data_IF_793000230025
#
_entry.id   IF_793000230025
#
_cell.length_a   1.000
_cell.length_b   1.000
_cell.length_c   1.000
_cell.angle_alpha   90.00
_cell.angle_beta   90.00
_cell.angle_gamma   90.00
#
_symmetry.space_group_name_H-M   'P 1'
#
loop_
_entity.id
_entity.type
_entity.pdbx_description
1 polymer ?
#
# COMPACT_ATOMS: atom_id res chain seq x y z
N UNK A 1 -25.37 20.08 -7.93
CA UNK A 1 -25.19 18.83 -7.08
C UNK A 1 -25.19 17.67 -7.97
N UNK A 2 -23.98 17.67 -8.48
CA UNK A 2 -23.30 16.31 -9.40
C UNK A 2 -23.96 14.99 -8.78
N UNK A 3 -24.81 14.54 -9.37
CA UNK A 3 -24.71 13.48 -8.92
C UNK A 3 -24.10 12.28 -10.20
N UNK A 4 -23.10 11.63 -9.26
CA UNK A 4 -22.12 10.91 -10.18
C UNK A 4 -22.74 9.54 -10.05
N UNK A 5 -23.31 8.93 -11.02
CA UNK A 5 -23.88 8.08 -12.15
C UNK A 5 -22.77 6.97 -11.48
N UNK A 6 -22.90 5.89 -10.66
CA UNK A 6 -22.33 5.08 -9.67
C UNK A 6 -22.47 3.39 -10.72
N UNK A 7 -23.35 3.89 -11.48
CA UNK A 7 -23.98 2.15 -11.96
C UNK A 7 -23.77 1.44 -13.62
N UNK A 8 -21.91 1.67 -13.73
CA UNK A 8 -21.08 1.31 -14.73
C UNK A 8 -20.76 -0.30 -14.24
N UNK A 9 -21.64 -0.96 -13.64
CA UNK A 9 -20.89 -2.28 -13.21
C UNK A 9 -22.00 -3.08 -13.84
N UNK A 10 -21.61 -4.16 -14.43
CA UNK A 10 -22.15 -5.52 -15.38
C UNK A 10 -22.21 -6.32 -14.28
N UNK A 11 -24.03 -6.57 -13.90
CA UNK A 11 -24.00 -7.41 -13.65
C UNK A 11 -23.24 -9.01 -12.79
N UNK A 12 -23.44 -9.84 -12.29
CA UNK A 12 -22.71 -11.06 -11.80
C UNK A 12 -23.42 -11.86 -11.87
N UNK A 13 -23.30 -12.83 -13.28
CA UNK A 13 -23.99 -14.33 -13.09
C UNK A 13 -23.22 -15.18 -12.43
N UNK A 14 -23.94 -15.92 -11.31
CA UNK A 14 -23.51 -17.17 -10.70
C UNK A 14 -24.15 -18.26 -10.44
N UNK A 15 -24.05 -19.47 -10.94
CA UNK A 15 -24.89 -20.58 -11.06
C UNK A 15 -26.31 -20.18 -11.92
N UNK A 16 -26.56 -19.31 -12.49
CA UNK A 16 -27.92 -19.21 -13.27
C UNK A 16 -28.87 -17.96 -12.37
N UNK A 17 -28.18 -17.55 -11.18
CA UNK A 17 -28.14 -16.42 -10.46
C UNK A 17 -27.56 -15.10 -11.39
N UNK A 18 -28.50 -13.56 -11.31
CA UNK A 18 -28.30 -12.57 -11.42
C UNK A 18 -27.97 -11.85 -10.48
N UNK A 19 -26.68 -11.00 -9.94
CA UNK A 19 -26.52 -10.55 -8.70
C UNK A 19 -26.08 -8.93 -9.28
N UNK A 20 -26.69 -7.92 -9.02
CA UNK A 20 -27.09 -6.53 -9.42
C UNK A 20 -26.68 -5.55 -8.33
N UNK A 21 -26.96 -5.82 -7.20
CA UNK A 21 -26.67 -4.91 -5.63
C UNK A 21 -25.18 -5.30 -5.10
N UNK A 22 -24.52 -4.35 -5.11
CA UNK A 22 -23.36 -4.06 -4.81
C UNK A 22 -22.85 -5.10 -3.58
N UNK A 23 -23.54 -4.99 -2.86
CA UNK A 23 -23.61 -6.33 -1.69
C UNK A 23 -23.55 -7.84 -2.11
N UNK A 24 -24.73 -8.20 -2.91
CA UNK A 24 -24.05 -9.77 -3.23
C UNK A 24 -23.39 -9.98 -4.12
N UNK A 25 -22.93 -8.46 -5.29
CA UNK A 25 -21.49 -9.02 -5.86
C UNK A 25 -20.22 -9.39 -4.95
N UNK A 26 -20.24 -8.58 -4.43
CA UNK A 26 -19.02 -8.73 -3.33
C UNK A 26 -18.85 -9.92 -2.24
N UNK A 27 -20.10 -10.22 -2.25
CA UNK A 27 -20.32 -11.51 -1.38
C UNK A 27 -19.89 -12.95 -2.03
N UNK A 28 -20.65 -12.76 -3.62
CA UNK A 28 -20.34 -14.08 -4.11
C UNK A 28 -18.89 -13.75 -5.19
N UNK A 29 -18.11 -12.76 -5.42
CA UNK A 29 -16.84 -13.00 -5.77
C UNK A 29 -15.63 -13.00 -4.87
N UNK A 30 -16.21 -12.72 -3.31
CA UNK A 30 -15.35 -12.92 -1.88
C UNK A 30 -15.35 -14.82 -2.43
N UNK A 31 -16.47 -15.28 -2.36
CA UNK A 31 -16.72 -16.81 -2.15
C UNK A 31 -16.13 -17.46 -3.13
N UNK A 32 -16.05 -16.74 -4.49
CA UNK A 32 -15.20 -17.57 -5.79
C UNK A 32 -13.76 -17.42 -5.38
N UNK A 33 -13.43 -15.79 -5.01
CA UNK A 33 -11.74 -15.81 -4.63
C UNK A 33 -11.27 -16.81 -3.52
N UNK A 34 -11.92 -17.09 -2.73
CA UNK A 34 -11.54 -17.57 -1.84
C UNK A 34 -11.47 -19.86 -2.11
N UNK A 35 -12.53 -19.83 -2.91
CA UNK A 35 -13.10 -21.30 -3.01
C UNK A 35 -11.42 -21.69 -4.26
N UNK A 36 -11.31 -20.97 -4.79
CA UNK A 36 -9.59 -21.23 -5.42
C UNK A 36 -8.57 -20.73 -4.49
N UNK A 37 -8.49 -20.23 -3.49
CA UNK A 37 -7.06 -20.14 -3.05
C UNK A 37 -7.41 -21.07 -1.86
N UNK A 38 -6.38 -22.34 -2.39
CA UNK A 38 -5.99 -23.46 -1.19
C UNK A 38 -5.04 -23.37 -0.72
N UNK A 39 -4.25 -22.84 0.56
CA UNK A 39 -3.50 -23.10 1.04
C UNK A 39 -2.67 -24.30 1.41
N UNK A 40 -1.96 -25.00 0.37
CA UNK A 40 -1.04 -26.08 1.04
C UNK A 40 -0.52 -26.24 2.48
N UNK A 41 -1.54 -26.44 3.40
CA UNK A 41 -0.37 -26.69 4.15
C UNK A 41 0.58 -27.18 4.65
N UNK A 42 0.56 -28.42 4.18
CA UNK A 42 1.68 -29.76 4.40
C UNK A 42 3.48 -29.45 4.34
N UNK A 43 3.26 -28.22 3.25
CA UNK A 43 5.01 -27.98 3.45
C UNK A 43 5.15 -26.38 4.74
N UNK A 44 4.05 -26.24 5.01
CA UNK A 44 4.56 -24.70 5.98
C UNK A 44 5.90 -24.67 7.35
N UNK A 45 6.66 -25.84 7.03
CA UNK A 45 7.83 -25.61 8.11
C UNK A 45 8.97 -24.63 6.94
N UNK A 46 8.53 -23.92 7.01
CA UNK A 46 10.12 -22.60 7.19
C UNK A 46 11.07 -23.57 7.32
N UNK A 47 12.12 -24.16 6.57
CA UNK A 47 13.43 -24.09 6.66
C UNK A 47 13.78 -23.76 8.16
N UNK A 48 14.31 -24.58 9.22
CA UNK A 48 14.89 -24.73 10.48
C UNK A 48 16.15 -24.11 10.19
N UNK A 49 16.12 -22.93 9.89
CA UNK A 49 17.81 -21.80 9.67
C UNK A 49 17.42 -21.72 11.17
N UNK A 50 18.32 -22.55 11.67
CA UNK A 50 19.18 -22.08 12.55
C UNK A 50 19.56 -20.10 12.86
N UNK A 51 18.49 -19.52 13.61
CA UNK A 51 18.96 -18.25 13.48
C UNK A 51 20.36 -17.60 13.60
N UNK A 52 20.47 -17.46 12.40
CA UNK A 52 21.68 -16.71 12.23
C UNK A 52 21.94 -15.64 13.32
N UNK A 53 22.83 -15.56 14.79
CA UNK A 53 22.83 -15.01 15.33
C UNK A 53 23.63 -13.76 15.44
N UNK A 54 23.28 -13.43 14.22
CA UNK A 54 23.87 -11.83 13.49
C UNK A 54 22.50 -10.93 13.81
N UNK A 55 22.82 -10.41 14.90
CA UNK A 55 22.58 -8.63 15.73
C UNK A 55 22.46 -7.83 14.48
N UNK A 56 21.76 -7.21 14.17
CA UNK A 56 22.30 -5.72 13.79
C UNK A 56 22.13 -4.40 14.92
N UNK A 57 23.28 -4.31 15.69
CA UNK A 57 23.21 -3.38 16.59
C UNK A 57 23.37 -1.73 16.00
N UNK A 58 24.00 -1.32 15.45
CA UNK A 58 24.11 -0.88 14.64
C UNK A 58 23.51 -0.36 13.41
N UNK A 59 22.21 0.91 13.55
CA UNK A 59 22.10 1.63 11.78
C UNK A 59 22.77 2.73 11.81
N UNK A 60 23.93 3.11 10.51
CA UNK A 60 24.35 4.27 10.59
C UNK A 60 23.30 4.78 9.01
N UNK A 61 22.63 6.07 9.47
CA UNK A 61 21.76 6.91 8.47
C UNK A 61 22.79 8.16 8.04
N UNK A 62 23.34 8.18 6.65
CA UNK A 62 23.75 8.76 6.00
C UNK A 62 23.10 10.42 5.62
N UNK A 63 23.68 11.42 5.42
CA UNK A 63 22.84 12.44 4.81
C UNK A 63 22.53 12.09 3.36
N UNK A 64 22.78 11.57 2.40
CA UNK A 64 23.05 11.00 0.97
C UNK A 64 21.46 10.38 1.59
N UNK A 65 21.29 9.03 2.22
CA UNK A 65 20.13 8.55 2.43
C UNK A 65 18.99 9.47 2.14
N UNK A 66 19.10 10.23 3.56
CA UNK A 66 18.10 11.02 3.62
C UNK A 66 17.63 11.87 2.32
N UNK A 67 18.51 12.57 2.15
CA UNK A 67 18.70 13.25 0.57
C UNK A 67 17.64 12.43 -0.93
N UNK A 68 18.02 11.48 -0.81
CA UNK A 68 17.86 10.52 -1.49
C UNK A 68 15.91 9.43 -1.44
N UNK A 69 15.62 9.82 -0.29
CA UNK A 69 14.41 9.28 0.26
C UNK A 69 13.60 11.08 -0.14
N UNK A 70 14.06 11.85 0.15
CA UNK A 70 13.19 13.07 0.12
C UNK A 70 12.78 13.33 -1.53
N UNK A 71 14.16 13.40 -2.11
CA UNK A 71 13.51 13.24 -4.05
C UNK A 71 12.27 12.38 -4.15
N UNK A 72 11.95 11.42 -3.85
CA UNK A 72 11.14 10.41 -4.21
C UNK A 72 9.80 10.61 -3.58
N UNK A 73 10.25 11.22 -2.18
CA UNK A 73 8.38 11.42 -1.34
C UNK A 73 7.78 12.48 -2.67
N UNK A 74 6.44 11.80 -2.35
CA UNK A 74 5.42 12.18 -3.22
C UNK A 74 4.69 13.43 -2.14
N UNK A 75 4.67 14.50 -2.63
CA UNK A 75 3.92 15.75 -2.18
C UNK A 75 2.47 15.53 -2.01
N UNK A 76 2.13 15.02 -3.08
CA UNK A 76 0.42 15.33 -3.78
C UNK A 76 0.16 14.11 -2.63
N UNK A 77 0.76 13.63 -1.50
CA UNK A 77 -0.06 12.39 -0.59
C UNK A 77 -0.79 13.62 0.01
N UNK A 78 -1.99 13.06 1.18
CA UNK A 78 -2.51 13.81 2.23
C UNK A 78 -1.54 13.32 3.41
N UNK A 79 -1.63 14.25 4.85
CA UNK A 79 -1.00 14.14 5.76
C UNK A 79 -0.91 12.98 6.50
N UNK A 80 -0.03 12.92 7.34
CA UNK A 80 -0.57 11.27 8.50
C UNK A 80 -1.09 11.45 9.43
N UNK A 81 -1.24 10.72 10.45
CA UNK A 81 -1.96 10.66 11.85
C UNK A 81 -1.14 11.84 12.13
N UNK A 82 -0.25 12.33 12.44
CA UNK A 82 1.24 13.01 13.06
C UNK A 82 -0.17 14.47 12.15
N UNK A 83 -0.71 14.82 11.36
CA UNK A 83 -0.70 15.97 10.94
C UNK A 83 0.18 16.06 9.75
N UNK A 84 1.28 16.00 9.95
CA UNK A 84 2.36 16.19 8.90
C UNK A 84 2.73 16.64 7.21
N UNK A 85 2.36 17.52 6.50
CA UNK A 85 2.00 17.28 5.03
C UNK A 85 3.37 16.63 4.64
N UNK A 86 3.73 16.01 3.62
CA UNK A 86 4.62 15.34 2.66
C UNK A 86 5.71 16.47 2.01
N UNK A 87 5.07 17.79 2.19
CA UNK A 87 5.26 18.73 1.39
C UNK A 87 6.60 19.16 2.29
N UNK A 88 6.22 19.57 3.45
CA UNK A 88 6.93 19.89 4.30
C UNK A 88 8.67 20.05 4.44
N UNK A 89 8.93 18.30 4.59
CA UNK A 89 10.87 18.04 4.82
C UNK A 89 11.13 18.42 2.91
N UNK A 90 9.97 18.05 1.88
CA UNK A 90 10.94 18.47 0.77
C UNK A 90 11.17 19.93 0.42
N UNK A 91 10.39 20.76 0.98
CA UNK A 91 10.23 22.25 0.92
C UNK A 91 11.51 22.67 1.14
N UNK A 92 12.28 22.26 2.78
CA UNK A 92 13.43 22.60 3.63
C UNK A 92 14.58 22.49 2.61
N UNK A 93 14.74 20.69 1.74
CA UNK A 93 15.58 20.82 1.07
C UNK A 93 15.98 21.74 0.05
N UNK A 94 15.05 22.15 -0.85
CA UNK A 94 15.44 22.85 -2.05
C UNK A 94 15.54 24.83 -1.49
N UNK A 95 15.44 24.99 -0.12
CA UNK A 95 15.80 26.33 0.53
C UNK A 95 17.49 26.30 0.86
N UNK A 96 18.03 25.41 1.09
CA UNK A 96 19.58 24.97 1.19
C UNK A 96 20.14 25.19 -0.13
N UNK A 97 19.74 25.34 -1.35
CA UNK A 97 20.41 24.90 -2.49
C UNK A 97 20.90 26.69 -3.08
N UNK A 98 19.60 27.53 -2.68
CA UNK A 98 19.67 29.03 -3.07
C UNK A 98 20.37 29.99 -1.81
N UNK A 99 21.23 29.48 -1.19
CA UNK A 99 21.51 30.21 -0.47
C UNK A 99 23.12 30.54 -0.56
N UNK A 100 23.58 29.87 -1.84
CA UNK A 100 25.07 30.33 -1.89
C UNK A 100 24.96 31.34 -2.99
N UNK A 101 25.02 32.44 -3.23
CA UNK A 101 25.35 33.37 -3.84
C UNK A 101 25.74 35.16 -2.90
#
# INVERSE_FOLDING_TARGET
MENVNSNNQTPVNHNGHIYSHPFDKATVLNSNFTSVSKLDKSRELLPFDARSGITMDDFIVTEQEVKDQLKILDSSKPPGPDAISPLIPKKHISRHRNSSI
#
